data_IF_123012328567
#
_entry.id   IF_123012328567
#
_cell.length_a   1.000
_cell.length_b   1.000
_cell.length_c   1.000
_cell.angle_alpha   90.00
_cell.angle_beta   90.00
_cell.angle_gamma   90.00
#
_symmetry.space_group_name_H-M   'P 1'
#
loop_
_entity.id
_entity.type
_entity.pdbx_description
1 polymer ?
#
# COMPACT_ATOMS: atom_id res chain seq x y z
N UNK A 1 40.86 22.91 40.23
CA UNK A 1 39.49 23.41 39.51
C UNK A 1 38.98 22.10 38.80
N UNK A 2 37.64 21.98 39.21
CA UNK A 2 37.23 20.28 39.57
C UNK A 2 36.49 20.42 37.92
N UNK A 3 36.12 19.37 37.42
CA UNK A 3 35.81 19.04 35.76
C UNK A 3 34.22 19.85 35.54
N UNK A 4 33.15 19.86 36.95
CA UNK A 4 32.32 20.49 37.23
C UNK A 4 32.22 21.47 37.03
N UNK A 5 33.51 22.45 37.64
CA UNK A 5 33.07 24.10 37.51
C UNK A 5 33.55 24.52 36.15
N UNK A 6 34.21 23.98 35.59
CA UNK A 6 34.59 24.13 34.38
C UNK A 6 32.98 23.69 32.94
N UNK A 7 32.30 23.26 33.56
CA UNK A 7 31.16 22.79 32.91
C UNK A 7 29.83 23.86 33.31
N UNK A 8 30.10 24.06 34.61
CA UNK A 8 29.39 24.98 34.83
C UNK A 8 29.52 26.82 34.28
N UNK A 9 30.59 26.54 34.57
CA UNK A 9 31.14 28.09 33.65
C UNK A 9 30.98 27.60 31.78
N UNK A 10 31.10 26.94 31.51
CA UNK A 10 30.79 26.76 30.09
C UNK A 10 29.20 27.13 29.93
N UNK A 11 28.24 26.38 30.97
CA UNK A 11 26.77 26.89 30.44
C UNK A 11 26.40 28.29 30.98
N UNK A 12 26.96 29.20 31.82
CA UNK A 12 26.84 30.44 31.58
C UNK A 12 27.12 31.04 31.10
N UNK A 13 27.90 30.76 30.42
CA UNK A 13 28.20 30.93 29.14
C UNK A 13 27.34 31.23 27.60
N UNK A 14 26.54 30.80 27.90
CA UNK A 14 24.98 30.54 26.58
C UNK A 14 24.50 31.81 26.30
N UNK A 15 25.17 32.37 25.50
CA UNK A 15 24.41 33.94 24.98
C UNK A 15 23.05 32.89 23.63
N UNK A 16 22.28 33.98 23.49
CA UNK A 16 21.46 33.97 22.66
C UNK A 16 21.14 32.46 21.46
N UNK A 17 22.76 32.60 21.07
CA UNK A 17 23.01 32.23 19.85
C UNK A 17 23.40 30.65 20.28
N UNK A 18 23.78 30.77 21.14
CA UNK A 18 24.28 28.68 21.68
C UNK A 18 22.89 28.12 21.58
N UNK A 19 21.78 28.60 22.46
CA UNK A 19 20.91 28.07 22.81
C UNK A 19 19.82 27.59 21.09
N UNK A 20 19.86 28.84 20.23
CA UNK A 20 18.88 28.31 19.16
C UNK A 20 19.74 27.57 18.10
N UNK A 21 21.10 27.87 18.43
CA UNK A 21 22.25 26.65 17.25
C UNK A 21 21.77 24.94 17.92
N UNK A 22 21.52 24.68 19.40
CA UNK A 22 21.00 23.79 20.07
C UNK A 22 19.31 23.57 19.42
N UNK A 23 18.78 24.13 19.50
CA UNK A 23 17.44 24.21 19.09
C UNK A 23 16.84 23.60 17.22
N UNK A 24 18.25 24.15 16.47
CA UNK A 24 17.95 24.18 15.52
C UNK A 24 18.44 22.68 15.03
N UNK A 25 19.47 22.03 15.80
CA UNK A 25 20.22 20.81 15.70
C UNK A 25 19.06 19.60 16.15
N UNK A 26 18.68 20.38 17.26
CA UNK A 26 17.52 19.13 17.61
C UNK A 26 16.09 18.88 17.20
N UNK A 27 15.89 20.12 16.35
CA UNK A 27 14.79 20.20 14.73
C UNK A 27 15.09 19.43 13.75
N UNK A 28 16.50 19.44 13.09
CA UNK A 28 17.18 18.75 12.24
C UNK A 28 17.32 17.01 12.67
N UNK A 29 17.61 16.97 13.74
CA UNK A 29 17.61 15.14 14.20
C UNK A 29 16.65 14.66 14.05
N UNK A 30 15.38 15.57 15.22
CA UNK A 30 14.72 15.00 15.42
C UNK A 30 13.48 14.86 13.96
N UNK A 31 13.40 15.73 12.66
CA UNK A 31 13.31 15.30 11.16
C UNK A 31 13.91 14.36 10.74
N UNK A 32 14.98 14.39 10.76
CA UNK A 32 15.70 13.18 9.78
C UNK A 32 14.94 11.95 10.17
N UNK A 33 15.08 11.68 11.93
CA UNK A 33 14.81 10.66 11.95
C UNK A 33 13.13 9.98 12.01
N UNK A 34 12.10 11.32 11.79
CA UNK A 34 11.22 11.12 11.63
C UNK A 34 10.91 10.40 9.90
N UNK A 35 11.37 11.24 9.24
CA UNK A 35 11.18 10.96 8.08
C UNK A 35 12.21 9.43 7.58
N UNK A 36 13.06 9.14 7.80
CA UNK A 36 13.68 8.30 7.87
C UNK A 36 13.31 6.92 8.26
N UNK A 37 11.93 7.20 9.52
CA UNK A 37 11.21 6.11 10.00
C UNK A 37 9.98 5.98 9.25
N UNK A 38 9.78 6.94 8.49
CA UNK A 38 8.37 6.73 7.57
C UNK A 38 8.76 6.07 6.31
N UNK A 39 10.08 6.75 5.31
CA UNK A 39 10.38 5.87 4.36
C UNK A 39 10.61 4.51 4.53
N UNK A 40 11.10 4.10 5.88
CA UNK A 40 11.64 2.50 5.66
C UNK A 40 9.92 1.68 5.77
N UNK A 41 9.10 2.54 6.58
CA UNK A 41 7.48 2.09 6.53
C UNK A 41 6.81 2.07 5.01
N UNK A 42 7.19 3.26 4.23
CA UNK A 42 6.13 2.95 3.39
C UNK A 42 7.18 2.61 2.22
N UNK A 43 8.40 2.04 2.31
CA UNK A 43 9.20 0.81 1.76
C UNK A 43 8.88 -0.39 2.20
N UNK A 44 8.69 -0.64 2.91
CA UNK A 44 8.34 -1.90 3.35
C UNK A 44 6.97 -2.19 3.07
N UNK A 45 5.45 -1.05 2.92
CA UNK A 45 4.70 -1.03 2.56
C UNK A 45 5.02 -1.83 0.74
N UNK A 46 5.45 -1.34 0.27
CA UNK A 46 5.88 -1.14 -1.13
C UNK A 46 6.61 -2.60 -1.61
N UNK A 47 7.56 -2.98 -1.14
CA UNK A 47 8.22 -4.27 -0.97
C UNK A 47 7.06 -5.23 -1.03
N UNK A 48 5.82 -5.44 -0.54
CA UNK A 48 4.53 -6.54 -0.68
C UNK A 48 4.57 -6.48 -2.08
N UNK A 49 3.82 -8.14 -2.35
CA UNK A 49 3.50 -8.07 -3.84
C UNK A 49 2.26 -7.20 -4.39
N UNK A 50 2.04 -6.46 -5.58
CA UNK A 50 1.27 -5.59 -6.05
C UNK A 50 0.57 -6.58 -7.13
N UNK A 51 -0.70 -5.66 -7.62
CA UNK A 51 -1.20 -6.15 -8.68
C UNK A 51 -2.03 -4.94 -9.16
N UNK A 52 -1.78 -5.16 -10.57
CA UNK A 52 -1.85 -4.73 -11.95
C UNK A 52 -3.01 -5.42 -12.72
N UNK A 53 -4.34 -4.47 -13.21
CA UNK A 53 -5.10 -4.61 -14.50
C UNK A 53 -4.45 -4.67 -15.34
N UNK A 54 -4.26 -5.59 -16.46
CA UNK A 54 -3.84 -5.86 -17.29
C UNK A 54 -4.84 -6.09 -19.10
N UNK A 55 -5.38 -5.00 -19.76
CA UNK A 55 -5.93 -5.09 -20.91
C UNK A 55 -4.90 -4.96 -22.35
N UNK A 56 -5.54 -5.87 -23.59
CA UNK A 56 -4.65 -6.31 -24.14
C UNK A 56 -5.95 -6.06 -25.31
N UNK A 57 -5.62 -5.58 -27.05
CA UNK A 57 -6.72 -5.42 -27.99
C UNK A 57 -6.98 -6.63 -28.28
N UNK A 58 -6.14 -7.82 -28.12
CA UNK A 58 -6.28 -8.97 -28.54
C UNK A 58 -5.49 -10.47 -27.57
N UNK A 59 -6.19 -11.06 -26.85
CA UNK A 59 -5.32 -11.98 -25.94
C UNK A 59 -4.66 -13.18 -26.98
N UNK A 60 -3.48 -13.10 -27.27
CA UNK A 60 -3.13 -14.57 -27.89
C UNK A 60 -2.66 -15.46 -26.48
N UNK A 61 -2.40 -16.87 -26.74
CA UNK A 61 -1.78 -17.14 -25.83
C UNK A 61 -0.18 -17.14 -25.96
N UNK A 62 0.77 -16.50 -26.90
CA UNK A 62 1.89 -16.19 -26.58
C UNK A 62 2.04 -14.83 -26.17
N UNK A 63 0.75 -13.59 -25.76
CA UNK A 63 0.76 -12.63 -24.88
C UNK A 63 0.63 -13.12 -23.90
N UNK A 64 0.18 -13.95 -23.59
CA UNK A 64 0.01 -14.72 -22.00
C UNK A 64 1.52 -15.16 -21.95
N UNK A 65 1.96 -15.95 -22.23
CA UNK A 65 3.58 -16.29 -22.33
C UNK A 65 4.22 -15.06 -22.01
N UNK A 66 4.66 -14.09 -23.38
CA UNK A 66 5.13 -13.09 -23.24
C UNK A 66 5.05 -11.87 -21.16
N UNK A 67 4.08 -12.14 -21.75
CA UNK A 67 3.60 -11.35 -20.24
C UNK A 67 3.94 -11.80 -18.79
N UNK A 68 3.78 -13.23 -18.97
CA UNK A 68 4.75 -14.18 -17.71
C UNK A 68 5.99 -14.36 -17.49
N UNK A 69 6.73 -13.96 -18.50
CA UNK A 69 8.09 -13.57 -18.91
C UNK A 69 8.70 -12.64 -18.70
N UNK A 70 8.08 -11.23 -17.97
CA UNK A 70 8.20 -10.03 -17.82
C UNK A 70 9.10 -9.80 -16.78
N UNK A 71 10.46 -9.52 -16.00
CA UNK A 71 10.83 -9.43 -15.20
C UNK A 71 10.17 -8.49 -13.81
N UNK A 72 10.19 -9.41 -13.00
CA UNK A 72 9.05 -8.64 -11.59
C UNK A 72 8.03 -9.15 -11.75
N UNK A 73 7.21 -10.01 -12.77
CA UNK A 73 6.10 -10.47 -12.47
C UNK A 73 5.89 -11.84 -11.84
N UNK A 74 5.22 -12.22 -10.95
CA UNK A 74 5.20 -13.05 -10.17
C UNK A 74 4.19 -14.58 -10.62
N UNK A 75 2.76 -13.64 -10.87
CA UNK A 75 1.68 -14.51 -11.25
C UNK A 75 0.84 -13.78 -12.51
N UNK A 76 -0.16 -14.87 -13.25
CA UNK A 76 -0.98 -13.85 -14.32
C UNK A 76 -2.28 -14.89 -14.20
N UNK A 77 -3.66 -13.79 -14.07
CA UNK A 77 -4.53 -14.80 -14.10
C UNK A 77 -5.55 -13.87 -14.58
N UNK A 78 -6.10 -14.90 -15.96
CA UNK A 78 -6.93 -14.11 -16.79
C UNK A 78 -8.30 -14.50 -16.02
N UNK A 79 -9.06 -13.22 -16.15
CA UNK A 79 -10.55 -13.18 -15.82
C UNK A 79 -11.23 -12.97 -17.34
N UNK A 80 -12.46 -14.11 -16.99
CA UNK A 80 -13.22 -14.37 -18.37
C UNK A 80 -14.68 -13.30 -17.27
N UNK A 81 -15.09 -13.11 -18.09
CA UNK A 81 -16.71 -12.05 -17.20
C UNK A 81 -17.66 -12.60 -18.65
N UNK A 82 -18.54 -13.19 -17.71
CA UNK A 82 -20.00 -14.29 -18.00
C UNK A 82 -21.14 -13.48 -17.56
N UNK A 83 -22.02 -12.77 -18.17
CA UNK A 83 -23.37 -12.12 -17.84
C UNK A 83 -24.23 -13.70 -17.74
N UNK A 84 -24.68 -13.62 -16.77
CA UNK A 84 -25.66 -14.61 -16.54
C UNK A 84 -27.26 -14.55 -15.42
N UNK A 85 -28.03 -15.14 -15.44
CA UNK A 85 -28.94 -15.65 -14.42
C UNK A 85 -28.16 -16.45 -13.33
N UNK A 86 -28.76 -16.34 -12.08
CA UNK A 86 -28.45 -17.24 -11.39
C UNK A 86 -29.75 -17.77 -10.41
N UNK A 87 -30.44 -18.96 -10.69
CA UNK A 87 -31.36 -19.56 -10.25
C UNK A 87 -31.17 -20.30 -9.10
N UNK A 88 -31.75 -20.13 -7.64
CA UNK A 88 -31.76 -21.45 -6.88
C UNK A 88 -33.04 -21.55 -6.50
N UNK A 89 -33.70 -22.80 -6.43
CA UNK A 89 -35.52 -23.20 -6.52
C UNK A 89 -35.73 -22.10 -7.17
N UNK A 90 -36.95 -21.41 -6.98
CA UNK A 90 -37.66 -20.60 -7.71
C UNK A 90 -36.97 -19.11 -7.39
N UNK A 91 -36.23 -19.15 -6.89
CA UNK A 91 -35.72 -17.30 -7.00
C UNK A 91 -34.46 -17.47 -8.45
N UNK A 92 -34.03 -16.04 -8.31
CA UNK A 92 -33.71 -15.72 -9.61
C UNK A 92 -32.94 -14.30 -9.16
N UNK A 93 -31.36 -14.28 -9.97
CA UNK A 93 -30.36 -12.84 -9.62
C UNK A 93 -29.30 -12.72 -11.08
N UNK A 94 -29.62 -11.54 -11.49
CA UNK A 94 -29.01 -11.35 -13.18
C UNK A 94 -27.19 -11.33 -11.82
N UNK A 95 -26.46 -11.96 -12.44
CA UNK A 95 -25.01 -11.79 -12.22
C UNK A 95 -24.12 -12.01 -12.89
N UNK A 96 -23.18 -11.31 -12.93
CA UNK A 96 -21.82 -11.51 -13.54
C UNK A 96 -21.17 -12.44 -12.45
N UNK A 97 -20.67 -13.58 -13.68
CA UNK A 97 -20.11 -14.63 -12.93
C UNK A 97 -18.34 -13.86 -13.87
N UNK A 98 -17.23 -14.29 -12.96
CA UNK A 98 -16.15 -13.63 -13.19
C UNK A 98 -15.38 -15.11 -13.20
N UNK A 99 -14.47 -15.65 -14.45
CA UNK A 99 -14.06 -16.81 -13.93
C UNK A 99 -12.25 -16.92 -13.90
N UNK A 100 -11.69 -16.89 -13.03
CA UNK A 100 -10.40 -16.49 -12.05
C UNK A 100 -10.00 -17.84 -11.09
N UNK A 101 -8.63 -17.73 -11.41
CA UNK A 101 -7.62 -18.78 -10.74
C UNK A 101 -7.99 -18.61 -8.69
N UNK A 102 -8.58 -20.00 -8.76
CA UNK A 102 -8.86 -19.82 -7.29
C UNK A 102 -7.71 -19.22 -6.20
N UNK A 103 -6.44 -19.89 -6.52
CA UNK A 103 -5.01 -18.88 -5.80
C UNK A 103 -5.04 -17.35 -6.02
N UNK A 104 -5.90 -16.56 -6.74
CA UNK A 104 -6.10 -15.80 -7.15
C UNK A 104 -7.01 -14.89 -6.00
N UNK A 105 -8.37 -15.63 -5.97
CA UNK A 105 -9.26 -15.62 -4.63
C UNK A 105 -9.07 -15.13 -3.41
N UNK A 106 -8.00 -14.29 -3.18
CA UNK A 106 -7.76 -14.12 -1.53
C UNK A 106 -8.91 -13.17 -0.54
N UNK A 107 -10.19 -13.33 -0.93
CA UNK A 107 -11.28 -12.77 -0.45
C UNK A 107 -11.63 -12.80 0.78
N UNK A 108 -12.09 -11.39 1.96
CA UNK A 108 -12.78 -11.60 2.90
C UNK A 108 -13.86 -12.69 3.13
N UNK A 109 -13.99 -13.88 3.38
CA UNK A 109 -15.46 -14.97 3.18
C UNK A 109 -16.14 -14.77 4.60
N UNK A 110 -16.83 -14.05 4.00
CA UNK A 110 -17.94 -14.60 5.07
C UNK A 110 -18.43 -15.67 6.05
N UNK A 111 -18.53 -16.54 4.63
CA UNK A 111 -18.87 -17.99 5.07
C UNK A 111 -18.65 -19.04 4.23
N UNK A 112 -18.27 -20.12 4.31
CA UNK A 112 -18.07 -21.23 3.67
C UNK A 112 -16.12 -21.32 2.95
N UNK A 113 -16.21 -21.86 1.89
CA UNK A 113 -14.32 -21.90 1.35
C UNK A 113 -14.43 -21.52 0.12
N UNK A 114 -12.81 -21.67 -0.78
CA UNK A 114 -13.10 -21.31 -1.87
C UNK A 114 -12.98 -22.87 -2.84
N UNK A 115 -13.34 -22.43 -4.42
CA UNK A 115 -13.35 -23.89 -4.92
C UNK A 115 -11.68 -23.94 -5.23
N UNK A 116 -11.63 -25.58 -5.27
CA UNK A 116 -9.97 -26.01 -5.36
C UNK A 116 -9.81 -25.97 -6.89
N UNK A 117 -8.80 -25.84 -7.50
CA UNK A 117 -8.54 -25.82 -8.57
C UNK A 117 -8.42 -27.70 -8.72
N UNK A 118 -9.12 -28.00 -9.78
CA UNK A 118 -9.10 -29.71 -10.65
C UNK A 118 -10.69 -30.63 -10.18
N UNK A 119 -11.76 -29.57 -9.66
CA UNK A 119 -12.93 -30.53 -9.56
C UNK A 119 -14.02 -30.49 -10.58
N UNK A 120 -14.32 -31.58 -10.98
CA UNK A 120 -15.43 -31.68 -11.73
C UNK A 120 -16.64 -31.14 -12.09
N UNK A 121 -16.78 -30.50 -10.73
CA UNK A 121 -17.96 -29.38 -10.31
C UNK A 121 -17.78 -28.38 -10.94
N UNK A 122 -18.82 -27.61 -10.97
CA UNK A 122 -18.97 -25.86 -11.10
C UNK A 122 -19.00 -25.32 -9.75
N UNK A 123 -18.15 -24.83 -9.05
CA UNK A 123 -18.24 -24.41 -7.79
C UNK A 123 -18.53 -22.75 -7.87
N UNK A 124 -19.31 -22.36 -7.32
CA UNK A 124 -19.44 -20.79 -7.24
C UNK A 124 -19.33 -20.38 -5.80
N UNK A 125 -18.21 -19.00 -5.95
CA UNK A 125 -18.05 -18.10 -4.62
C UNK A 125 -18.90 -16.60 -4.97
N UNK A 126 -20.24 -16.45 -4.57
CA UNK A 126 -20.83 -15.11 -4.44
C UNK A 126 -20.27 -14.12 -3.48
N UNK A 127 -20.61 -12.67 -4.01
CA UNK A 127 -20.17 -12.09 -3.24
C UNK A 127 -21.70 -11.69 -1.75
N UNK A 128 -21.60 -10.65 -1.05
CA UNK A 128 -22.24 -10.11 -0.24
C UNK A 128 -23.84 -9.40 -0.79
N UNK A 129 -23.76 -8.71 -2.47
CA UNK A 129 -24.67 -7.78 -2.72
C UNK A 129 -24.89 -9.34 -3.35
N UNK A 130 -24.70 -10.13 -4.26
CA UNK A 130 -25.04 -11.12 -4.91
C UNK A 130 -26.33 -11.69 -4.10
N UNK A 131 -26.06 -12.33 -2.52
CA UNK A 131 -26.64 -13.01 -1.29
C UNK A 131 -27.87 -12.53 -1.03
N UNK A 132 -27.99 -11.47 -1.21
CA UNK A 132 -29.09 -10.37 -0.77
C UNK A 132 -30.18 -9.96 -2.01
N UNK A 133 -29.84 -9.98 -3.69
CA UNK A 133 -29.91 -9.23 -4.76
C UNK A 133 -31.50 -10.05 -4.54
N UNK A 134 -31.11 -11.54 -4.90
CA UNK A 134 -32.15 -12.75 -5.01
C UNK A 134 -33.86 -12.76 -5.18
N UNK A 135 -34.53 -12.27 -6.38
CA UNK A 135 -35.98 -12.50 -6.30
C UNK A 135 -36.69 -13.24 -6.49
N UNK A 136 -38.13 -13.44 -6.22
CA UNK A 136 -39.39 -14.33 -6.19
C UNK A 136 -39.22 -13.86 -7.32
N UNK A 137 -40.79 -15.15 -7.73
CA UNK A 137 -40.98 -15.59 -8.73
C UNK A 137 -42.49 -13.83 -9.75
N UNK A 138 -42.11 -13.15 -8.34
CA UNK A 138 -42.94 -11.86 -8.32
C UNK A 138 -42.04 -10.81 -8.63
N UNK A 139 -40.71 -11.31 -8.86
CA UNK A 139 -39.43 -9.81 -9.18
C UNK A 139 -39.27 -8.89 -7.67
N UNK A 140 -39.69 -9.60 -6.19
CA UNK A 140 -39.61 -9.14 -5.15
C UNK A 140 -38.09 -9.57 -4.56
N UNK A 141 -37.53 -9.41 -4.33
CA UNK A 141 -36.35 -9.36 -3.78
C UNK A 141 -36.55 -10.18 -2.33
N UNK A 142 -35.64 -11.19 -1.99
CA UNK A 142 -36.23 -12.34 -0.88
C UNK A 142 -35.37 -12.15 -0.09
N UNK A 143 -35.66 -12.21 1.66
CA UNK A 143 -34.46 -11.73 2.42
C UNK A 143 -33.39 -13.06 2.79
N UNK A 144 -32.23 -12.76 2.48
CA UNK A 144 -31.71 -13.84 2.72
C UNK A 144 -31.51 -15.23 3.74
N UNK A 145 -32.33 -14.61 4.76
CA UNK A 145 -32.92 -15.89 5.82
C UNK A 145 -33.79 -16.68 5.10
N UNK A 146 -34.53 -16.85 4.09
CA UNK A 146 -35.81 -17.12 3.22
C UNK A 146 -35.37 -18.07 1.86
N UNK A 147 -33.97 -17.63 1.88
CA UNK A 147 -33.56 -18.49 0.68
C UNK A 147 -32.94 -19.90 0.99
N UNK A 148 -33.63 -20.73 -0.04
CA UNK A 148 -33.12 -22.32 0.19
C UNK A 148 -31.83 -22.73 0.48
N UNK A 149 -31.69 -23.58 1.20
CA UNK A 149 -30.25 -24.28 2.05
C UNK A 149 -29.30 -24.22 0.45
N UNK A 150 -28.66 -22.88 0.45
CA UNK A 150 -27.59 -22.89 -0.87
C UNK A 150 -26.62 -23.45 -0.71
N UNK A 151 -26.26 -24.28 0.47
CA UNK A 151 -25.06 -25.10 0.09
C UNK A 151 -25.71 -26.71 -0.58
N UNK A 152 -27.18 -27.29 -0.04
CA UNK A 152 -27.42 -28.09 -0.74
C UNK A 152 -28.39 -28.19 -1.82
N UNK A 153 -28.82 -27.01 -2.19
CA UNK A 153 -30.11 -26.18 -3.43
C UNK A 153 -29.19 -27.16 -4.82
N UNK A 154 -29.83 -27.47 -5.42
CA UNK A 154 -29.23 -26.93 -6.63
C UNK A 154 -29.16 -25.79 -7.58
N UNK A 155 -27.89 -25.16 -7.84
CA UNK A 155 -28.04 -24.19 -7.99
C UNK A 155 -27.83 -23.95 -10.37
N UNK A 156 -28.58 -23.23 -10.78
CA UNK A 156 -28.21 -23.05 -12.52
C UNK A 156 -28.00 -22.11 -12.67
N UNK A 157 -27.20 -21.88 -13.58
CA UNK A 157 -26.47 -20.91 -14.61
C UNK A 157 -27.30 -20.95 -15.58
N UNK A 158 -28.02 -19.33 -16.01
CA UNK A 158 -29.10 -19.42 -17.14
C UNK A 158 -27.84 -18.44 -18.04
N UNK A 159 -27.91 -18.44 -19.45
CA UNK A 159 -27.39 -17.25 -20.53
C UNK A 159 -29.59 -16.90 -20.48
N UNK A 160 -28.77 -15.07 -19.79
CA UNK A 160 -29.89 -13.83 -19.97
C UNK A 160 -29.99 -13.92 -21.49
N UNK A 161 -31.30 -13.83 -21.63
CA UNK A 161 -31.75 -13.09 -22.72
C UNK A 161 -32.30 -11.88 -22.42
N UNK A 162 -31.86 -10.82 -22.85
CA UNK A 162 -32.01 -9.40 -22.72
C UNK A 162 -33.84 -9.99 -22.86
N UNK A 163 -34.75 -9.34 -22.27
CA UNK A 163 -36.01 -9.42 -22.53
C UNK A 163 -36.11 -7.77 -23.51
N UNK A 164 -36.37 -8.71 -24.72
CA UNK A 164 -37.41 -7.54 -25.27
C UNK A 164 -37.77 -8.62 -27.35
N UNK A 165 -37.71 -9.38 -26.86
CA UNK A 165 -39.30 -10.50 -28.00
C UNK A 165 -40.27 -11.27 -27.30
N UNK A 166 -41.34 -11.14 -27.36
CA UNK A 166 -42.37 -11.43 -27.40
C UNK A 166 -42.62 -12.70 -27.93
N UNK A 167 -42.93 -14.38 -27.14
CA UNK A 167 -43.32 -15.12 -27.92
C UNK A 167 -42.19 -16.21 -28.20
N UNK A 168 -42.37 -17.45 -27.73
CA UNK A 168 -42.20 -18.56 -28.22
C UNK A 168 -41.89 -19.70 -27.31
N UNK A 169 -42.79 -20.93 -26.58
CA UNK A 169 -42.14 -21.87 -25.48
C UNK A 169 -41.78 -23.10 -26.03
N UNK A 170 -40.54 -22.94 -26.37
CA UNK A 170 -39.47 -23.77 -26.77
C UNK A 170 -37.83 -23.85 -26.97
N UNK A 171 -37.35 -23.26 -25.83
CA UNK A 171 -35.94 -23.38 -25.33
C UNK A 171 -35.44 -23.21 -24.46
N UNK A 172 -35.96 -23.57 -22.76
CA UNK A 172 -34.69 -23.43 -21.56
C UNK A 172 -33.41 -23.10 -21.97
N UNK A 173 -33.03 -22.58 -22.76
CA UNK A 173 -32.08 -21.68 -22.00
C UNK A 173 -30.76 -22.42 -21.68
N UNK A 174 -29.20 -23.00 -22.66
CA UNK A 174 -28.56 -24.10 -21.88
C UNK A 174 -28.65 -23.68 -20.28
N UNK A 175 -28.80 -24.65 -18.97
CA UNK A 175 -28.57 -24.12 -18.18
C UNK A 175 -27.56 -25.28 -17.61
N UNK A 176 -26.81 -24.49 -16.95
CA UNK A 176 -25.18 -25.35 -16.57
C UNK A 176 -25.46 -25.29 -14.67
N UNK A 177 -25.22 -26.90 -14.27
CA UNK A 177 -25.84 -27.02 -13.02
C UNK A 177 -24.49 -26.74 -12.36
N UNK A 178 -24.73 -26.09 -11.14
CA UNK A 178 -23.60 -25.52 -10.40
C UNK A 178 -23.86 -25.51 -9.07
N UNK A 179 -22.84 -25.39 -7.95
CA UNK A 179 -23.16 -25.08 -6.80
C UNK A 179 -22.33 -23.97 -5.77
N UNK A 180 -23.16 -23.42 -4.89
CA UNK A 180 -22.36 -22.50 -3.78
C UNK A 180 -21.53 -22.81 -2.74
N UNK A 181 -20.07 -22.20 -2.90
CA UNK A 181 -19.41 -22.61 -2.13
C UNK A 181 -18.98 -22.17 -1.08
N UNK A 182 -19.58 -20.96 -1.12
CA UNK A 182 -18.45 -19.62 -0.40
C UNK A 182 -19.53 -18.31 -0.54
N UNK A 183 -19.30 -17.59 0.78
CA UNK A 183 -20.16 -15.85 0.54
C UNK A 183 -18.87 -15.38 0.92
N UNK A 184 -18.37 -14.58 0.21
CA UNK A 184 -17.23 -13.08 0.59
C UNK A 184 -18.18 -12.09 0.48
N UNK A 185 -17.73 -11.07 1.54
CA UNK A 185 -17.75 -9.91 2.02
C UNK A 185 -17.65 -8.52 0.42
N UNK A 186 -16.98 -9.08 -0.21
CA UNK A 186 -16.08 -7.98 -1.45
C UNK A 186 -17.36 -7.37 -2.54
N UNK A 187 -17.48 -6.24 -3.10
CA UNK A 187 -18.38 -5.88 -4.18
C UNK A 187 -19.73 -4.98 -3.79
N UNK A 188 -19.74 -4.21 -4.20
CA UNK A 188 -21.17 -3.94 -3.95
C UNK A 188 -22.30 -3.79 -5.48
N UNK A 189 -21.49 -4.62 -6.41
CA UNK A 189 -22.20 -5.33 -7.41
C UNK A 189 -23.01 -6.81 -6.99
N UNK A 190 -24.03 -7.39 -7.59
CA UNK A 190 -23.98 -8.69 -7.51
C UNK A 190 -23.12 -9.39 -8.54
N UNK A 191 -22.23 -10.35 -8.15
CA UNK A 191 -20.77 -10.88 -8.50
C UNK A 191 -20.63 -12.41 -8.00
N UNK A 192 -20.09 -13.31 -9.15
CA UNK A 192 -19.66 -14.68 -8.62
C UNK A 192 -18.67 -15.09 -9.39
N UNK A 193 -17.99 -15.45 -8.95
CA UNK A 193 -16.70 -16.58 -9.27
C UNK A 193 -16.22 -18.10 -9.05
N UNK A 194 -15.82 -18.10 -10.27
CA UNK A 194 -15.59 -19.57 -10.55
C UNK A 194 -14.53 -20.15 -10.74
N UNK A 195 -13.73 -21.21 -11.04
CA UNK A 195 -12.72 -21.36 -12.01
C UNK A 195 -12.71 -20.98 -13.53
N UNK A 196 -11.30 -20.74 -13.68
CA UNK A 196 -10.91 -20.39 -14.99
C UNK A 196 -11.55 -21.60 -16.47
N UNK A 197 -10.94 -22.81 -15.86
CA UNK A 197 -11.20 -23.92 -16.90
C UNK A 197 -13.25 -24.25 -16.78
N UNK A 198 -13.75 -23.95 -15.44
CA UNK A 198 -15.42 -23.70 -15.56
C UNK A 198 -16.01 -22.67 -16.62
N UNK A 199 -15.36 -21.19 -16.66
CA UNK A 199 -15.70 -20.44 -17.24
C UNK A 199 -14.95 -20.57 -18.61
N UNK A 200 -14.52 -21.09 -19.08
CA UNK A 200 -13.77 -21.55 -20.30
C UNK A 200 -14.81 -22.32 -20.97
N UNK A 201 -14.97 -23.76 -20.29
CA UNK A 201 -15.82 -24.39 -20.72
C UNK A 201 -17.68 -24.19 -20.83
N UNK A 202 -18.03 -23.20 -20.12
CA UNK A 202 -19.55 -22.29 -19.72
C UNK A 202 -19.46 -21.50 -21.82
N UNK A 203 -18.32 -20.70 -21.46
CA UNK A 203 -18.22 -19.63 -23.03
C UNK A 203 -18.39 -20.85 -24.00
N UNK A 204 -17.45 -21.82 -24.34
CA UNK A 204 -17.08 -22.94 -25.54
C UNK A 204 -18.96 -23.52 -25.40
N UNK A 205 -19.48 -23.85 -24.32
CA UNK A 205 -20.68 -24.37 -24.28
C UNK A 205 -21.84 -23.15 -25.01
N UNK A 206 -21.62 -22.24 -24.95
CA UNK A 206 -22.24 -21.37 -25.48
C UNK A 206 -22.10 -20.88 -27.08
N UNK A 207 -20.97 -21.16 -27.14
CA UNK A 207 -20.65 -21.28 -28.82
C UNK A 207 -19.70 -19.76 -28.76
N UNK A 208 -18.95 -19.15 -27.74
CA UNK A 208 -18.40 -18.24 -27.66
C UNK A 208 -17.00 -18.57 -27.78
N UNK A 209 -15.70 -18.10 -28.26
CA UNK A 209 -14.72 -18.28 -28.17
C UNK A 209 -14.39 -17.63 -26.55
N UNK A 210 -13.25 -18.26 -26.08
CA UNK A 210 -12.88 -18.06 -24.77
C UNK A 210 -11.80 -17.16 -24.26
N UNK A 211 -11.94 -15.36 -24.61
CA UNK A 211 -11.38 -14.67 -25.14
C UNK A 211 -11.15 -14.13 -23.30
N UNK A 212 -10.21 -13.51 -22.64
CA UNK A 212 -10.58 -12.77 -21.40
C UNK A 212 -10.45 -11.74 -21.66
N UNK A 213 -11.66 -10.92 -20.66
CA UNK A 213 -12.09 -9.71 -20.36
C UNK A 213 -10.05 -9.07 -20.40
N UNK A 214 -9.76 -9.21 -19.66
CA UNK A 214 -8.69 -8.69 -18.62
C UNK A 214 -7.65 -9.52 -18.16
N UNK A 215 -6.34 -9.32 -17.82
CA UNK A 215 -5.57 -10.10 -16.64
C UNK A 215 -4.94 -8.77 -15.39
N UNK A 216 -4.69 -9.92 -14.61
CA UNK A 216 -4.48 -10.05 -13.24
C UNK A 216 -3.06 -9.77 -13.28
N UNK A 217 -2.28 -9.25 -13.14
CA UNK A 217 -0.99 -9.83 -13.25
C UNK A 217 -0.26 -9.15 -11.79
N UNK A 218 0.19 -10.17 -10.99
CA UNK A 218 0.89 -9.82 -9.75
C UNK A 218 2.39 -9.64 -9.48
N UNK A 219 2.59 -8.59 -9.17
CA UNK A 219 3.96 -8.21 -9.41
C UNK A 219 4.44 -8.27 -8.08
N UNK A 220 5.95 -8.50 -7.95
CA UNK A 220 6.87 -8.87 -6.57
C UNK A 220 6.66 -8.11 -6.11
N UNK A 221 7.34 -6.43 -6.04
CA UNK A 221 6.77 -5.46 -5.06
C UNK A 221 5.55 -3.86 -5.92
N UNK A 222 5.66 -3.26 -5.66
CA UNK A 222 4.75 -1.79 -6.18
C UNK A 222 5.70 -0.82 -6.20
N UNK A 223 7.22 -0.85 -6.16
CA UNK A 223 8.29 -0.41 -6.33
C UNK A 223 8.86 -0.39 -7.88
N UNK A 224 8.36 -1.97 -8.44
CA UNK A 224 8.84 -2.23 -9.68
C UNK A 224 7.82 -1.84 -10.68
N UNK A 225 6.47 -1.14 -9.92
CA UNK A 225 5.47 -1.25 -10.81
C UNK A 225 5.92 -0.07 -12.25
N UNK A 226 6.13 0.95 -12.22
CA UNK A 226 6.44 1.81 -13.72
C UNK A 226 7.81 1.04 -14.53
N UNK A 227 8.83 -0.16 -13.95
CA UNK A 227 9.46 -0.35 -15.16
C UNK A 227 8.26 -1.29 -15.33
N UNK A 228 7.65 -2.49 -14.72
CA UNK A 228 6.59 -3.97 -15.39
C UNK A 228 5.92 -2.54 -15.96
N UNK A 229 5.05 -2.08 -15.66
CA UNK A 229 3.87 -1.53 -16.78
C UNK A 229 4.45 -0.90 -17.95
N UNK A 230 5.98 -0.19 -18.06
CA UNK A 230 6.99 0.34 -18.99
C UNK A 230 7.02 -1.10 -20.04
N UNK A 231 7.63 -2.34 -19.35
CA UNK A 231 7.93 -3.43 -20.04
C UNK A 231 6.52 -4.08 -20.94
N UNK A 232 5.52 -4.00 -20.25
CA UNK A 232 4.32 -4.63 -20.64
C UNK A 232 3.62 -3.53 -21.46
N UNK A 233 3.91 -2.44 -21.64
CA UNK A 233 3.59 -0.90 -22.97
C UNK A 233 4.45 -1.38 -23.89
N UNK A 234 6.01 -2.19 -23.68
CA UNK A 234 5.96 -2.84 -25.13
C UNK A 234 5.75 -3.72 -25.99
N UNK A 235 5.27 -4.52 -24.82
CA UNK A 235 4.40 -5.66 -25.30
C UNK A 235 3.17 -5.08 -26.32
N UNK A 236 2.65 -4.32 -26.11
CA UNK A 236 1.34 -3.60 -26.62
C UNK A 236 0.26 -3.49 -25.21
N UNK A 237 0.36 -4.23 -24.22
CA UNK A 237 -0.42 -4.33 -23.14
C UNK A 237 -0.47 -3.36 -22.03
N UNK A 238 -1.52 -2.34 -21.83
CA UNK A 238 -2.10 -1.37 -20.99
C UNK A 238 -2.10 -2.24 -19.68
N UNK A 239 -1.47 -1.19 -19.09
CA UNK A 239 -1.50 -1.93 -17.52
C UNK A 239 -1.66 -0.42 -16.06
N UNK A 240 -2.90 -1.16 -15.64
CA UNK A 240 -3.75 -0.06 -14.95
C UNK A 240 -3.34 -0.37 -13.33
N UNK A 241 -3.97 0.08 -12.48
CA UNK A 241 -3.43 -0.15 -10.76
C UNK A 241 -4.99 -0.88 -10.81
N UNK A 242 -4.94 -1.63 -9.85
CA UNK A 242 -6.53 -1.74 -9.09
C UNK A 242 -6.71 -1.23 -7.49
N UNK A 243 -5.92 -0.44 -7.21
CA UNK A 243 -5.49 0.16 -5.82
C UNK A 243 -5.22 1.30 -6.15
N UNK A 244 -5.58 2.40 -7.11
CA UNK A 244 -5.02 3.65 -7.46
C UNK A 244 -5.48 4.61 -5.87
N UNK A 245 -6.13 4.54 -4.82
CA UNK A 245 -6.15 4.73 -3.27
C UNK A 245 -4.94 4.61 -2.69
N UNK A 246 -4.35 3.66 -2.51
CA UNK A 246 -3.40 3.28 -1.76
C UNK A 246 -2.17 3.88 -2.81
N UNK A 247 -2.12 3.92 -3.87
CA UNK A 247 -1.21 4.62 -4.93
C UNK A 247 -0.98 6.39 -4.27
N UNK A 248 -2.28 6.86 -4.33
CA UNK A 248 -2.18 8.12 -4.37
C UNK A 248 -1.50 8.56 -2.43
N UNK A 249 -2.02 8.01 -1.94
CA UNK A 249 -1.88 7.95 -0.17
C UNK A 249 -0.23 7.66 -0.30
N UNK A 250 0.89 6.85 -0.80
CA UNK A 250 1.91 7.10 -1.27
C UNK A 250 2.58 7.82 -1.70
N UNK A 251 1.66 8.51 -2.68
CA UNK A 251 2.72 10.02 -3.19
C UNK A 251 2.60 10.59 -2.03
N UNK A 252 1.53 11.24 -1.63
CA UNK A 252 1.37 11.87 -0.54
C UNK A 252 2.27 11.75 0.61
N UNK A 253 2.29 11.15 0.92
CA UNK A 253 3.10 10.40 2.15
C UNK A 253 4.70 10.81 1.81
N UNK A 254 5.20 10.40 0.52
CA UNK A 254 6.03 10.54 -0.13
C UNK A 254 7.05 11.90 -0.07
N UNK A 255 5.90 12.96 -0.86
CA UNK A 255 5.85 14.16 -0.93
C UNK A 255 6.03 14.80 0.64
N UNK A 256 5.20 14.42 1.31
CA UNK A 256 5.51 15.06 2.95
C UNK A 256 6.87 14.52 3.55
N UNK A 257 7.00 13.00 3.57
CA UNK A 257 8.70 13.14 3.67
C UNK A 257 9.40 14.10 3.46
N UNK A 258 9.50 14.13 2.01
CA UNK A 258 10.14 14.82 1.33
C UNK A 258 10.40 16.43 1.71
N UNK A 259 9.10 16.88 2.21
CA UNK A 259 8.99 18.42 3.41
C UNK A 259 9.90 18.27 4.47
N UNK A 260 9.85 17.77 4.84
CA UNK A 260 10.29 17.06 6.53
C UNK A 260 11.88 16.52 6.27
N UNK A 261 12.04 16.23 5.33
CA UNK A 261 13.61 16.30 4.83
C UNK A 261 14.15 17.58 4.41
N UNK A 262 13.36 18.56 3.83
CA UNK A 262 13.72 19.79 3.49
C UNK A 262 14.11 20.89 4.38
N UNK A 263 13.17 20.51 5.27
CA UNK A 263 13.12 21.19 6.30
C UNK A 263 13.94 21.14 7.43
N UNK A 264 14.37 19.59 7.66
CA UNK A 264 15.34 18.98 8.11
C UNK A 264 16.87 20.32 8.09
N UNK A 265 17.12 19.86 6.84
CA UNK A 265 18.16 20.70 5.77
C UNK A 265 18.20 22.09 6.28
N UNK A 266 17.27 22.77 6.08
CA UNK A 266 16.94 23.82 6.22
C UNK A 266 17.57 24.70 7.69
N UNK A 267 16.76 23.46 8.62
CA UNK A 267 16.90 23.61 9.82
C UNK A 267 18.82 23.36 10.47
N UNK A 268 19.36 22.20 9.78
CA UNK A 268 20.96 21.91 9.93
C UNK A 268 21.65 23.20 9.43
N UNK A 269 21.31 23.43 8.10
CA UNK A 269 22.22 24.94 7.84
C UNK A 269 21.90 26.18 8.89
N UNK A 270 20.51 26.71 9.09
CA UNK A 270 20.65 27.44 10.55
C UNK A 270 21.42 27.35 11.54
N UNK A 271 21.35 25.80 11.94
CA UNK A 271 22.41 25.82 12.98
C UNK A 271 23.82 25.91 12.96
N UNK A 272 24.43 25.54 11.81
CA UNK A 272 26.05 25.11 11.24
C UNK A 272 26.27 27.07 11.15
N UNK A 273 24.92 27.84 10.57
CA UNK A 273 25.26 29.10 10.59
C UNK A 273 25.63 29.84 11.86
N UNK A 274 24.30 29.71 12.91
CA UNK A 274 24.33 30.39 14.10
C UNK A 274 25.72 29.71 14.99
N UNK A 275 26.23 28.66 14.51
CA UNK A 275 27.40 27.93 15.33
C UNK A 275 29.00 28.86 14.95
N UNK A 276 28.70 28.94 13.45
CA UNK A 276 29.81 29.67 12.80
C UNK A 276 29.82 31.67 13.43
N UNK A 277 28.19 31.59 13.96
CA UNK A 277 28.57 32.75 14.35
C UNK A 277 29.14 33.06 15.99
N UNK A 278 28.50 31.89 16.46
CA UNK A 278 28.87 31.63 18.10
C UNK A 278 30.64 31.73 17.95
N UNK A 279 31.23 30.86 17.18
CA UNK A 279 32.66 31.00 17.13
C UNK A 279 32.93 31.96 16.57
N UNK A 280 32.41 32.73 15.81
CA UNK A 280 33.45 34.12 15.42
C UNK A 280 33.06 35.45 16.38
N UNK A 281 32.14 35.25 17.19
CA UNK A 281 32.08 36.34 18.49
C UNK A 281 32.81 36.02 19.21
N UNK A 282 32.61 34.67 20.04
CA UNK A 282 33.08 34.06 20.95
C UNK A 282 34.78 34.15 20.95
N UNK A 283 35.41 33.93 19.58
CA UNK A 283 36.82 34.16 19.51
C UNK A 283 37.31 35.64 19.68
N UNK A 284 36.31 36.81 19.53
CA UNK A 284 36.31 38.71 19.95
C UNK A 284 36.42 38.62 21.36
N UNK A 285 35.25 38.08 22.18
CA UNK A 285 35.51 37.86 23.58
C UNK A 285 36.35 37.31 24.40
N UNK A 286 37.09 35.48 23.30
CA UNK A 286 38.22 34.99 24.61
C UNK A 286 39.17 36.08 23.97
N UNK A 287 39.58 36.80 23.03
CA UNK A 287 40.99 37.16 23.50
C UNK A 287 41.71 37.60 24.89
N UNK A 288 40.06 38.85 25.32
CA UNK A 288 40.83 38.80 26.58
C UNK A 288 41.01 38.03 28.19
N UNK A 289 40.41 36.42 27.64
CA UNK A 289 41.01 35.30 28.63
C UNK A 289 41.75 34.34 27.86
N UNK A 290 41.94 34.48 26.71
CA UNK A 290 43.22 34.08 26.37
C UNK A 290 44.41 34.94 26.76
N UNK A 291 44.51 35.94 26.44
CA UNK A 291 45.72 36.91 27.21
C UNK A 291 45.96 36.75 28.21
N UNK A 292 45.03 36.14 29.48
CA UNK A 292 45.00 36.32 30.78
C UNK A 292 45.52 34.97 30.89
N UNK A 293 45.35 33.76 30.48
CA UNK A 293 45.06 32.07 30.67
C UNK A 293 46.69 32.05 29.56
N UNK A 294 47.22 32.93 28.70
CA UNK A 294 48.77 32.98 28.17
C UNK A 294 50.05 33.49 29.24
N UNK A 295 49.69 34.86 29.92
CA UNK A 295 49.95 35.12 30.78
C UNK A 295 50.41 34.30 32.40
N UNK A 296 49.52 33.73 32.64
CA UNK A 296 49.76 32.39 33.29
C UNK A 296 50.37 30.83 32.98
N UNK A 297 51.16 31.35 32.08
CA UNK A 297 51.65 29.54 31.63
C UNK A 297 51.25 29.00 30.45
N UNK A 298 50.16 28.80 30.10
CA UNK A 298 49.79 28.29 29.08
C UNK A 298 50.23 27.89 27.64
N UNK A 299 50.26 26.86 27.13
CA UNK A 299 50.80 26.70 25.58
C UNK A 299 50.28 27.51 24.82
N UNK A 300 50.36 27.98 23.66
CA UNK A 300 49.85 28.52 22.27
C UNK A 300 49.20 27.64 21.89
N UNK A 301 47.84 27.68 21.63
CA UNK A 301 47.04 26.49 20.73
C UNK A 301 46.32 25.13 21.06
N UNK A 302 46.27 25.31 22.99
CA UNK A 302 45.58 24.21 23.75
C UNK A 302 44.11 24.93 23.99
N UNK A 303 43.97 26.31 23.76
CA UNK A 303 42.49 27.06 23.73
C UNK A 303 41.94 26.85 22.84
N UNK A 304 42.57 27.04 21.19
CA UNK A 304 42.07 25.96 19.85
C UNK A 304 41.38 24.78 20.61
N UNK A 305 41.98 24.11 20.57
CA UNK A 305 41.55 22.46 20.80
C UNK A 305 40.13 22.43 21.69
N UNK A 306 40.53 22.98 22.76
CA UNK A 306 39.47 23.03 23.70
C UNK A 306 37.85 23.67 23.44
N UNK A 307 38.06 24.70 22.44
CA UNK A 307 37.00 25.21 21.76
C UNK A 307 36.73 24.34 20.63
N UNK A 308 36.88 23.86 19.72
CA UNK A 308 36.63 22.94 18.98
C UNK A 308 36.20 21.58 20.00
N UNK A 309 36.75 21.04 20.82
CA UNK A 309 36.18 20.07 21.47
C UNK A 309 34.66 20.44 21.92
N UNK A 310 34.63 21.94 22.66
CA UNK A 310 33.41 22.25 23.28
C UNK A 310 32.52 22.08 22.58
N UNK A 311 33.02 22.47 21.02
CA UNK A 311 31.53 22.78 20.13
C UNK A 311 31.48 21.84 19.86
N UNK A 312 32.45 20.29 19.70
CA UNK A 312 31.86 19.22 19.29
C UNK A 312 30.94 18.26 19.94
N UNK A 313 31.50 18.74 21.27
CA UNK A 313 30.47 17.92 21.97
C UNK A 313 29.23 18.28 22.09
N UNK A 314 28.83 19.64 21.75
CA UNK A 314 27.84 20.80 21.76
C UNK A 314 26.83 19.77 20.70
N UNK A 315 27.53 19.43 19.62
CA UNK A 315 26.41 19.30 18.61
C UNK A 315 26.38 17.53 18.75
N UNK A 316 26.80 16.87 19.22
CA UNK A 316 26.99 15.37 19.81
C UNK A 316 26.11 15.59 20.60
N UNK A 317 25.96 16.19 21.62
CA UNK A 317 24.17 15.86 22.82
C UNK A 317 23.36 16.50 22.26
N UNK A 318 23.21 17.48 21.61
CA UNK A 318 21.87 17.89 21.13
C UNK A 318 21.91 16.95 20.19
N UNK A 319 22.00 16.62 19.03
CA UNK A 319 22.37 15.30 17.84
C UNK A 319 21.38 14.29 18.43
N UNK A 320 22.06 14.24 19.36
CA UNK A 320 21.66 12.40 20.81
C UNK A 320 20.22 12.78 21.00
N UNK A 321 20.03 14.19 21.88
CA UNK A 321 18.85 13.95 22.15
C UNK A 321 17.77 14.27 21.25
N UNK A 322 17.83 15.03 19.57
CA UNK A 322 16.92 15.11 19.24
C UNK A 322 16.65 13.30 18.32
N UNK A 323 17.83 12.55 18.32
CA UNK A 323 17.84 11.46 18.20
C UNK A 323 16.74 10.47 18.88
N UNK A 324 17.07 10.72 20.30
CA UNK A 324 16.54 9.93 21.19
C UNK A 324 15.08 10.28 21.11
N UNK A 325 14.31 11.71 21.21
CA UNK A 325 13.76 12.49 21.02
C UNK A 325 12.11 11.58 20.00
N UNK A 326 13.56 11.53 18.90
CA UNK A 326 12.33 11.04 17.35
C UNK A 326 12.04 9.70 17.88
N UNK A 327 13.39 8.67 18.10
CA UNK A 327 13.13 7.59 18.56
C UNK A 327 11.52 6.96 19.83
N UNK A 328 12.11 8.02 20.41
CA UNK A 328 10.96 8.13 22.18
C UNK A 328 9.04 8.28 21.26
N UNK A 329 9.50 9.18 20.62
CA UNK A 329 8.32 9.49 19.73
C UNK A 329 7.41 8.44 18.37
N UNK A 330 8.36 8.11 18.02
CA UNK A 330 7.89 6.80 17.39
C UNK A 330 7.29 5.67 18.11
N UNK A 331 8.02 5.53 19.44
CA UNK A 331 7.32 4.09 20.21
C UNK A 331 6.39 4.78 20.52
N UNK A 332 5.97 6.18 21.27
CA UNK A 332 4.76 6.22 21.66
C UNK A 332 3.15 6.51 20.61
N UNK A 333 3.78 6.70 19.84
CA UNK A 333 2.80 6.51 18.53
C UNK A 333 2.37 4.79 18.28
N UNK A 334 3.55 3.80 18.26
CA UNK A 334 2.94 2.71 17.79
C UNK A 334 1.82 2.13 19.13
N UNK A 335 2.94 2.71 20.58
CA UNK A 335 2.06 2.04 21.70
C UNK A 335 0.56 2.23 21.25
N UNK A 336 0.02 3.71 21.22
CA UNK A 336 -1.13 4.21 21.21
C UNK A 336 -1.65 4.02 20.35
N UNK A 337 -1.80 2.33 19.96
CA UNK A 337 -2.90 1.55 18.56
C UNK A 337 -2.82 2.60 17.06
N UNK A 338 -2.69 3.96 17.47
CA UNK A 338 -2.09 4.16 15.66
C UNK A 338 -0.68 3.79 15.48
N UNK A 339 -0.78 2.47 14.85
CA UNK A 339 -0.52 2.67 13.62
C UNK A 339 -0.13 4.15 12.71
N UNK A 340 1.23 4.23 12.30
CA UNK A 340 1.06 5.44 12.19
C UNK A 340 1.01 6.32 11.06
N UNK A 341 -0.91 6.53 11.47
CA UNK A 341 -1.78 7.13 10.41
C UNK A 341 -2.12 8.33 10.63
N UNK A 342 -1.58 9.59 11.50
CA UNK A 342 -1.18 10.53 11.86
C UNK A 342 -0.97 11.57 11.36
N UNK A 343 -1.82 11.84 9.91
CA UNK A 343 -1.54 13.00 9.10
C UNK A 343 -2.28 12.58 8.03
N UNK A 344 -3.72 12.04 8.22
CA UNK A 344 -4.84 12.16 7.31
C UNK A 344 -5.43 13.66 6.97
#
# INVERSE_FOLDING_TARGET
>A
MRWYDALAMAWKGRGRFGLSAGLFLLGSALGVTLAGGRTMALEKEKSQPWELQVSVEEFSEEDLAAICAVEGVIDVTPVYEIPLELAVGACTQEITVYGVRGEYLQKNMLDGELFSGGDTASYLVINRAAWMAFQDATGKTVAADALPDWRQSAVWLRSGGSGDEEEEETDNGAQFPARICGICLEGETPEAYMDVERAKQLLLSRGETPTPSRLLVRITNAGTQEAVSEALASLGASAENTDEESMISWRQRGMENGYMAVLSLVCFLAAVSLLHLRIRYGRAGWQRENEALEAAGMAKGVYGRIGVLSVGLYVVVWAAVGVCAGLLFCQLCREAGHTCFFLS
#
